data_IF_187765717843
#
_entry.id   IF_187765717843
#
_cell.length_a   1.000
_cell.length_b   1.000
_cell.length_c   1.000
_cell.angle_alpha   90.00
_cell.angle_beta   90.00
_cell.angle_gamma   90.00
#
_symmetry.space_group_name_H-M   'P 1'
#
loop_
_entity.id
_entity.type
_entity.pdbx_description
1 polymer ?
#
# COMPACT_ATOMS: atom_id res chain seq x y z
N UNK A 1 -20.17 -13.87 0.58
CA UNK A 1 -19.96 -13.79 2.06
C UNK A 1 -18.85 -12.33 2.18
N UNK A 2 -17.74 -12.17 1.33
CA UNK A 2 -16.67 -11.71 1.81
C UNK A 2 -17.10 -9.90 1.32
N UNK A 3 -17.68 -9.60 0.44
CA UNK A 3 -18.78 -8.23 0.49
C UNK A 3 -19.33 -7.80 1.46
N UNK A 4 -20.42 -8.71 1.85
CA UNK A 4 -21.26 -8.13 3.40
C UNK A 4 -20.34 -8.26 4.72
N UNK A 5 -19.36 -9.02 4.58
CA UNK A 5 -18.11 -8.99 5.68
C UNK A 5 -17.62 -7.40 5.70
N UNK A 6 -17.16 -6.55 4.25
CA UNK A 6 -16.56 -5.75 4.22
C UNK A 6 -17.76 -4.20 4.64
N UNK A 7 -18.62 -4.32 3.94
CA UNK A 7 -19.77 -3.38 4.08
C UNK A 7 -20.54 -3.86 5.40
N UNK A 8 -20.67 -4.60 6.56
CA UNK A 8 -20.85 -4.95 7.86
C UNK A 8 -19.29 -3.84 8.72
N UNK A 9 -17.91 -4.02 8.54
CA UNK A 9 -17.44 -3.59 8.82
C UNK A 9 -17.19 -2.34 8.84
N UNK A 10 -17.30 -1.69 7.44
CA UNK A 10 -17.39 -0.33 7.16
C UNK A 10 -18.89 0.46 7.86
N UNK A 11 -20.20 -0.09 7.91
CA UNK A 11 -20.93 0.50 8.54
C UNK A 11 -20.65 0.83 9.85
N UNK A 12 -19.78 -0.38 10.37
CA UNK A 12 -19.57 0.14 12.37
C UNK A 12 -18.98 0.98 12.11
N UNK A 13 -18.12 1.46 11.29
CA UNK A 13 -16.84 2.24 11.47
C UNK A 13 -17.92 4.01 10.56
N UNK A 14 -18.93 4.04 10.47
CA UNK A 14 -20.03 5.24 9.77
C UNK A 14 -19.43 5.76 8.75
N UNK A 15 -18.74 4.39 8.01
CA UNK A 15 -18.89 4.68 6.30
C UNK A 15 -19.78 5.49 5.82
N UNK A 16 -19.92 6.00 4.60
CA UNK A 16 -20.95 6.00 3.92
C UNK A 16 -21.20 5.34 2.58
N UNK A 17 -22.50 4.74 2.29
CA UNK A 17 -22.39 4.27 1.14
C UNK A 17 -23.70 4.03 0.54
N UNK A 18 -23.67 4.41 -1.06
CA UNK A 18 -24.43 4.14 -2.08
C UNK A 18 -24.18 2.89 -2.93
N UNK A 19 -25.26 2.58 -3.32
CA UNK A 19 -25.88 1.18 -4.32
C UNK A 19 -26.72 1.78 -5.52
N UNK A 20 -26.46 1.08 -6.70
CA UNK A 20 -26.92 1.29 -7.61
C UNK A 20 -27.47 0.59 -8.42
N UNK A 21 -28.68 0.31 -9.31
CA UNK A 21 -29.01 -0.50 -10.10
C UNK A 21 -28.37 0.10 -11.72
N UNK A 22 -27.73 -0.32 -12.77
CA UNK A 22 -27.77 0.44 -13.90
C UNK A 22 -28.47 0.26 -14.77
N UNK A 23 -28.31 1.43 -15.76
CA UNK A 23 -29.99 1.47 -16.54
C UNK A 23 -29.31 1.41 -17.91
N UNK A 24 -29.45 0.31 -18.60
CA UNK A 24 -28.47 -0.33 -20.28
C UNK A 24 -28.92 1.13 -21.09
N UNK A 25 -30.33 1.91 -21.12
CA UNK A 25 -30.32 2.95 -22.01
C UNK A 25 -30.99 4.22 -21.10
N UNK A 26 -31.47 5.46 -22.00
CA UNK A 26 -31.63 6.21 -21.69
C UNK A 26 -33.06 5.94 -21.40
N UNK A 27 -34.19 5.12 -22.09
CA UNK A 27 -35.42 4.84 -21.61
C UNK A 27 -35.73 4.71 -20.50
N UNK A 28 -34.55 3.40 -20.14
CA UNK A 28 -34.37 2.82 -18.58
C UNK A 28 -34.09 3.95 -17.07
N UNK A 29 -33.62 4.53 -17.51
CA UNK A 29 -33.14 5.94 -16.68
C UNK A 29 -34.29 6.12 -15.69
N UNK A 30 -34.51 6.21 -14.90
CA UNK A 30 -35.10 6.34 -13.36
C UNK A 30 -36.35 5.27 -13.71
N UNK A 31 -36.40 4.68 -14.27
CA UNK A 31 -37.71 3.52 -14.70
C UNK A 31 -37.81 2.57 -13.08
N UNK A 32 -38.87 2.29 -12.77
CA UNK A 32 -39.25 1.43 -11.68
C UNK A 32 -38.96 -0.31 -12.48
N UNK A 33 -38.83 -1.16 -11.63
CA UNK A 33 -38.72 -3.09 -11.40
C UNK A 33 -39.73 -3.21 -11.50
N UNK A 34 -40.16 -4.11 -11.83
CA UNK A 34 -41.48 -5.08 -11.43
C UNK A 34 -41.18 -5.31 -9.45
N UNK A 35 -40.38 -4.72 -8.82
CA UNK A 35 -39.60 -5.40 -7.68
C UNK A 35 -39.99 -4.06 -6.71
N UNK A 36 -40.23 -3.05 -7.10
CA UNK A 36 -40.43 -1.59 -6.80
C UNK A 36 -39.20 -0.51 -6.67
N UNK A 37 -37.80 -1.24 -7.30
CA UNK A 37 -36.59 -0.51 -7.20
C UNK A 37 -36.31 -0.01 -8.71
N UNK A 38 -35.86 1.24 -8.25
CA UNK A 38 -35.93 2.10 -9.78
C UNK A 38 -34.01 2.19 -10.10
N UNK A 39 -34.06 1.94 -11.60
CA UNK A 39 -32.61 2.00 -12.62
C UNK A 39 -32.90 3.46 -12.08
N UNK A 40 -31.06 3.46 -12.70
CA UNK A 40 -30.20 4.43 -13.45
C UNK A 40 -30.44 5.78 -12.16
N UNK A 41 -30.04 5.56 -10.45
CA UNK A 41 -30.33 5.97 -10.17
C UNK A 41 -29.71 5.74 -8.35
N UNK A 42 -29.29 6.43 -7.79
CA UNK A 42 -28.74 5.90 -6.34
C UNK A 42 -29.50 5.54 -4.99
N UNK A 43 -29.31 4.86 -4.32
CA UNK A 43 -29.79 4.43 -3.10
C UNK A 43 -28.65 4.74 -2.20
N UNK A 44 -29.01 5.32 -0.83
CA UNK A 44 -28.15 5.38 -0.07
C UNK A 44 -28.61 3.75 0.73
N UNK A 45 -27.26 3.12 1.46
CA UNK A 45 -27.36 2.03 2.13
C UNK A 45 -27.25 2.83 3.71
N UNK A 46 -28.09 2.23 4.48
CA UNK A 46 -28.26 2.78 5.93
C UNK A 46 -27.55 1.92 7.06
N UNK A 47 -28.09 0.71 6.77
CA UNK A 47 -27.59 -0.74 7.83
C UNK A 47 -27.22 -1.80 7.43
N UNK A 48 -26.26 -2.22 7.76
CA UNK A 48 -25.76 -3.92 7.28
C UNK A 48 -25.48 -4.82 8.24
N UNK A 49 -26.83 -5.36 9.05
CA UNK A 49 -26.86 -6.60 10.17
C UNK A 49 -26.90 -8.05 9.46
N UNK A 50 -26.19 -8.69 10.79
CA UNK A 50 -26.43 -10.00 10.68
C UNK A 50 -27.70 -10.21 11.63
N UNK A 51 -29.07 -10.58 11.67
CA UNK A 51 -30.10 -10.85 12.16
C UNK A 51 -30.48 -11.96 12.83
N UNK A 52 -30.68 -12.19 13.96
CA UNK A 52 -31.16 -13.88 14.66
C UNK A 52 -32.28 -13.95 13.79
N UNK A 53 -32.42 -15.49 13.80
CA UNK A 53 -33.88 -15.79 13.01
C UNK A 53 -34.27 -16.56 14.63
N UNK A 54 -35.89 -16.36 14.83
CA UNK A 54 -36.14 -16.78 16.26
C UNK A 54 -35.99 -18.83 15.82
N UNK A 55 -35.46 -19.28 16.26
CA UNK A 55 -35.62 -20.33 16.53
C UNK A 55 -36.55 -21.44 16.95
N UNK A 56 -36.83 -22.08 16.35
CA UNK A 56 -37.87 -23.72 16.41
C UNK A 56 -37.52 -24.67 17.28
N UNK A 57 -37.93 -24.67 18.61
CA UNK A 57 -37.90 -25.63 19.20
C UNK A 57 -36.37 -25.65 20.59
N UNK A 58 -36.40 -26.41 21.23
CA UNK A 58 -35.39 -26.77 22.62
C UNK A 58 -33.76 -26.78 21.86
N UNK A 59 -33.42 -26.52 20.66
CA UNK A 59 -31.99 -26.37 20.12
C UNK A 59 -31.62 -25.14 19.76
N UNK A 60 -32.52 -24.25 19.98
CA UNK A 60 -32.32 -23.06 19.84
C UNK A 60 -31.39 -22.15 21.06
N UNK A 61 -31.49 -22.92 21.89
CA UNK A 61 -30.35 -22.64 22.62
C UNK A 61 -29.11 -22.47 22.56
N UNK A 62 -28.89 -23.86 21.78
CA UNK A 62 -27.15 -23.58 21.74
C UNK A 62 -26.71 -23.23 19.61
N UNK A 63 -27.99 -22.93 19.09
CA UNK A 63 -27.16 -22.22 17.80
C UNK A 63 -28.27 -21.53 17.26
N UNK A 64 -27.97 -19.93 17.40
CA UNK A 64 -29.00 -19.19 16.60
C UNK A 64 -28.11 -19.10 15.15
N UNK A 65 -29.28 -19.33 14.22
CA UNK A 65 -29.16 -19.14 12.79
C UNK A 65 -29.40 -17.59 12.44
N UNK A 66 -28.43 -17.27 11.36
CA UNK A 66 -28.55 -15.51 11.18
C UNK A 66 -28.75 -15.46 9.88
N UNK A 67 -29.36 -14.52 9.62
CA UNK A 67 -29.48 -13.52 8.45
C UNK A 67 -29.07 -12.77 7.85
N UNK A 68 -28.41 -12.38 6.91
CA UNK A 68 -27.52 -11.35 6.28
C UNK A 68 -28.54 -10.19 5.87
N UNK A 69 -28.59 -9.19 6.00
CA UNK A 69 -29.76 -7.98 5.80
C UNK A 69 -29.06 -6.66 5.83
N UNK A 70 -29.68 -6.18 4.11
CA UNK A 70 -28.87 -4.74 4.05
C UNK A 70 -30.49 -3.72 4.21
N UNK A 71 -29.94 -2.30 4.88
CA UNK A 71 -30.84 -1.72 4.73
C UNK A 71 -30.63 -0.28 3.65
N UNK A 72 -31.36 -0.22 2.52
CA UNK A 72 -31.46 0.61 1.82
C UNK A 72 -32.54 1.96 1.73
N UNK A 73 -32.32 3.41 1.10
CA UNK A 73 -32.59 4.05 0.90
C UNK A 73 -32.73 5.12 0.03
N UNK A 74 -34.02 5.18 -0.94
CA UNK A 74 -34.48 5.90 -1.69
C UNK A 74 -34.60 7.35 -1.54
N UNK A 75 -33.66 7.96 -2.24
CA UNK A 75 -33.22 9.39 -1.77
C UNK A 75 -34.43 10.32 -2.10
N UNK A 76 -35.35 9.54 -2.59
CA UNK A 76 -37.18 10.25 -3.38
C UNK A 76 -38.30 10.44 -2.06
N UNK A 77 -37.90 9.53 -1.19
CA UNK A 77 -39.07 9.66 -0.15
C UNK A 77 -40.20 8.70 -0.45
N UNK A 78 -39.83 8.19 -1.48
CA UNK A 78 -41.10 7.17 -2.09
C UNK A 78 -40.20 5.86 -2.89
N UNK A 79 -40.92 4.80 -3.51
CA UNK A 79 -40.47 3.74 -4.11
C UNK A 79 -39.85 2.33 -3.55
N UNK A 80 -39.77 1.46 -2.62
CA UNK A 80 -39.52 0.84 -1.79
C UNK A 80 -39.92 -0.51 -2.85
N UNK A 81 -38.59 -1.73 -1.71
CA UNK A 81 -38.87 -2.65 -2.16
C UNK A 81 -40.11 -3.90 -1.88
N UNK A 82 -40.52 -4.56 -2.87
CA UNK A 82 -41.94 -5.32 -2.60
C UNK A 82 -41.71 -6.78 -2.26
N UNK A 83 -40.27 -7.08 -2.29
CA UNK A 83 -40.35 -8.29 -2.34
C UNK A 83 -40.13 -9.08 -0.47
N UNK A 84 -39.30 -10.13 -0.56
CA UNK A 84 -39.56 -10.62 1.06
C UNK A 84 -38.35 -9.90 1.81
N UNK A 85 -39.16 -9.83 3.05
CA UNK A 85 -38.58 -8.26 3.78
C UNK A 85 -39.24 -7.62 3.75
N UNK A 86 -39.88 -7.12 2.22
CA UNK A 86 -40.23 -5.41 2.50
C UNK A 86 -41.13 -4.92 3.71
N UNK A 87 -42.00 -4.21 3.68
CA UNK A 87 -42.62 -3.10 4.44
C UNK A 87 -44.01 -4.22 4.29
N UNK A 88 -44.50 -4.73 5.34
CA UNK A 88 -45.83 -5.69 5.72
C UNK A 88 -45.17 -6.80 5.18
N UNK A 89 -43.94 -7.56 4.89
CA UNK A 89 -43.90 -9.01 4.49
C UNK A 89 -43.91 -9.96 6.01
N UNK A 90 -44.95 -10.88 5.63
CA UNK A 90 -44.50 -11.81 6.54
C UNK A 90 -43.83 -12.82 7.34
N UNK A 91 -42.21 -12.84 6.38
CA UNK A 91 -41.38 -13.22 6.43
C UNK A 91 -40.83 -12.10 7.85
N UNK A 92 -41.07 -10.95 8.34
CA UNK A 92 -40.56 -10.64 9.54
C UNK A 92 -41.20 -11.25 10.78
N UNK A 93 -41.79 -11.99 10.23
CA UNK A 93 -42.67 -13.29 11.59
C UNK A 93 -41.62 -14.31 12.09
N UNK A 94 -40.49 -14.53 11.32
CA UNK A 94 -39.48 -14.86 11.46
C UNK A 94 -38.45 -14.28 12.52
N UNK A 95 -38.68 -13.34 12.97
CA UNK A 95 -37.63 -12.32 13.79
C UNK A 95 -38.20 -12.14 14.75
N UNK A 96 -37.58 -12.33 16.47
CA UNK A 96 -38.34 -11.94 17.29
C UNK A 96 -38.71 -10.28 17.34
N UNK A 97 -39.63 -10.28 18.14
CA UNK A 97 -39.89 -8.39 18.18
C UNK A 97 -38.50 -7.79 18.97
N UNK A 98 -38.11 -8.28 19.68
CA UNK A 98 -36.86 -7.46 20.25
C UNK A 98 -35.69 -7.04 19.44
N UNK A 99 -35.49 -8.59 18.79
CA UNK A 99 -34.51 -8.22 16.96
C UNK A 99 -34.87 -7.31 16.52
N UNK A 100 -36.16 -7.07 15.78
CA UNK A 100 -37.07 -6.07 15.28
C UNK A 100 -36.26 -4.79 15.45
N UNK A 101 -36.71 -4.30 17.00
CA UNK A 101 -36.64 -2.83 17.63
C UNK A 101 -35.21 -2.75 17.54
N UNK A 102 -34.16 -3.53 18.02
CA UNK A 102 -32.67 -3.88 18.06
C UNK A 102 -32.09 -3.04 16.43
N UNK A 103 -32.43 -3.36 15.32
CA UNK A 103 -32.38 -3.28 13.80
C UNK A 103 -32.64 -1.99 13.63
N UNK A 104 -34.04 -1.35 14.54
CA UNK A 104 -34.56 -0.44 14.46
C UNK A 104 -35.65 -0.17 12.77
N UNK A 105 -36.41 -1.21 12.82
CA UNK A 105 -37.47 -1.36 11.92
C UNK A 105 -38.72 -0.79 12.23
N UNK A 106 -38.61 -0.03 11.28
CA UNK A 106 -39.65 0.90 11.38
C UNK A 106 -40.54 0.89 9.84
N UNK A 107 -42.03 1.11 9.51
CA UNK A 107 -42.57 1.02 8.68
C UNK A 107 -43.13 1.48 8.21
N UNK A 108 -42.75 2.95 7.78
CA UNK A 108 -42.67 4.30 7.50
C UNK A 108 -42.93 4.39 5.80
N UNK A 109 -43.21 4.77 5.33
CA UNK A 109 -43.47 5.04 3.76
C UNK A 109 -42.41 6.43 3.25
N UNK A 110 -41.23 6.05 3.79
CA UNK A 110 -40.04 6.94 4.00
C UNK A 110 -38.92 6.96 2.44
N UNK A 111 -39.09 5.78 1.73
CA UNK A 111 -38.28 4.99 0.72
C UNK A 111 -37.16 4.40 1.59
N UNK A 112 -37.22 3.96 2.78
CA UNK A 112 -36.56 3.71 3.31
C UNK A 112 -36.91 1.37 3.50
N UNK A 113 -36.18 0.73 3.50
CA UNK A 113 -36.36 -0.69 3.51
C UNK A 113 -35.36 -1.57 3.69
N UNK A 114 -35.82 -2.87 4.54
CA UNK A 114 -34.95 -3.85 4.63
C UNK A 114 -35.01 -5.05 3.42
N UNK A 115 -33.56 -5.60 3.11
CA UNK A 115 -34.03 -6.78 2.15
C UNK A 115 -32.68 -7.82 2.60
N UNK A 116 -33.06 -8.86 1.86
CA UNK A 116 -31.91 -10.03 1.99
C UNK A 116 -30.46 -9.15 1.23
N UNK A 117 -29.43 -9.83 1.80
CA UNK A 117 -28.31 -9.23 1.60
C UNK A 117 -27.79 -10.15 -0.08
N UNK A 118 -28.25 -11.68 -0.14
CA UNK A 118 -28.94 -12.36 -1.35
C UNK A 118 -29.29 -11.59 -2.76
N UNK A 119 -30.53 -10.93 -1.86
CA UNK A 119 -31.22 -10.12 -3.44
C UNK A 119 -30.61 -8.66 -3.31
N UNK A 120 -30.16 -8.01 -2.59
CA UNK A 120 -28.97 -6.94 -2.79
C UNK A 120 -28.08 -7.56 -3.86
N UNK A 121 -27.31 -8.68 -3.53
CA UNK A 121 -26.57 -8.90 -4.74
C UNK A 121 -27.36 -9.47 -5.87
N UNK A 122 -28.31 -9.96 -5.84
CA UNK A 122 -29.10 -10.22 -7.48
C UNK A 122 -29.71 -9.11 -8.01
N UNK A 123 -30.03 -7.50 -7.21
CA UNK A 123 -30.41 -6.69 -8.05
C UNK A 123 -29.28 -4.87 -8.21
N UNK A 124 -28.40 -4.99 -7.32
CA UNK A 124 -27.86 -4.17 -7.20
C UNK A 124 -25.90 -4.33 -8.16
N UNK A 125 -25.91 -3.98 -9.15
CA UNK A 125 -24.47 -4.34 -9.60
C UNK A 125 -23.30 -3.53 -9.04
N UNK A 126 -23.59 -2.43 -8.75
CA UNK A 126 -22.78 -1.36 -8.17
C UNK A 126 -22.74 -0.49 -6.38
N UNK A 127 -21.30 -0.63 -6.15
CA UNK A 127 -21.62 -0.45 -4.40
C UNK A 127 -20.66 0.74 -4.43
N UNK A 128 -20.52 1.48 -4.02
CA UNK A 128 -19.80 2.74 -3.48
C UNK A 128 -19.78 2.35 -1.55
N UNK A 129 -18.26 3.00 -1.48
CA UNK A 129 -17.68 2.58 0.40
C UNK A 129 -17.33 4.40 0.46
N UNK A 130 -17.49 5.09 0.75
CA UNK A 130 -16.53 6.15 0.84
C UNK A 130 -16.37 5.83 2.50
N UNK A 131 -15.15 5.91 2.74
CA UNK A 131 -14.69 5.47 3.97
C UNK A 131 -14.24 7.51 4.70
N UNK A 132 -14.71 7.02 6.32
CA UNK A 132 -14.44 8.30 7.37
C UNK A 132 -13.45 8.01 8.00
N UNK A 133 -12.27 8.59 7.13
CA UNK A 133 -10.57 8.36 7.88
C UNK A 133 -11.26 8.92 8.89
N UNK A 134 -10.66 8.15 10.34
CA UNK A 134 -10.37 9.05 11.92
C UNK A 134 -8.83 8.95 11.75
N UNK A 135 -8.29 10.43 11.84
CA UNK A 135 -6.43 10.72 11.95
C UNK A 135 -6.45 11.71 13.61
N UNK A 136 -7.36 11.17 14.95
CA UNK A 136 -7.46 12.11 15.50
C UNK A 136 -6.33 11.09 16.69
N UNK A 137 -5.78 11.50 17.38
CA UNK A 137 -4.65 10.11 17.85
C UNK A 137 -5.35 9.96 19.52
N UNK A 138 -6.35 10.78 19.76
CA UNK A 138 -7.14 10.74 20.93
C UNK A 138 -8.64 9.92 20.89
N UNK A 139 -8.74 8.84 20.19
CA UNK A 139 -9.34 7.71 20.08
C UNK A 139 -9.49 6.39 20.48
N UNK A 140 -10.81 5.95 20.49
CA UNK A 140 -10.95 4.36 20.96
C UNK A 140 -11.19 4.07 19.78
N UNK A 141 -11.14 4.69 18.78
CA UNK A 141 -11.60 3.91 17.01
C UNK A 141 -10.30 3.38 16.64
N UNK A 142 -10.04 2.82 15.70
CA UNK A 142 -8.81 2.53 14.73
C UNK A 142 -8.71 4.08 14.25
N UNK A 143 -7.32 4.17 14.38
CA UNK A 143 -6.84 5.60 13.84
C UNK A 143 -5.97 5.60 12.34
N UNK A 144 -5.82 6.41 11.94
CA UNK A 144 -4.97 6.05 10.03
C UNK A 144 -4.04 7.36 10.30
N UNK A 145 -2.59 7.16 9.89
CA UNK A 145 -1.50 8.00 9.74
C UNK A 145 -1.83 9.26 8.92
N UNK A 146 -1.92 9.70 8.35
CA UNK A 146 -2.26 11.03 7.19
C UNK A 146 -0.63 11.19 6.68
N UNK A 147 -0.49 10.65 5.37
CA UNK A 147 0.93 11.62 4.50
C UNK A 147 0.33 12.39 3.52
N UNK A 148 0.08 13.52 3.33
CA UNK A 148 0.00 14.30 2.10
C UNK A 148 0.57 15.14 1.76
N UNK A 149 0.44 15.58 0.55
CA UNK A 149 1.19 16.73 -0.70
C UNK A 149 0.46 16.95 -1.42
N UNK A 150 0.59 18.57 -1.43
CA UNK A 150 0.34 19.42 -2.76
C UNK A 150 1.70 19.08 -3.60
N UNK A 151 0.96 19.29 -5.19
CA UNK A 151 2.50 19.05 -6.39
C UNK A 151 1.79 19.42 -7.29
N UNK A 152 2.78 19.44 -8.63
CA UNK A 152 2.34 19.44 -9.82
C UNK A 152 3.32 19.03 -10.66
N UNK A 153 2.39 18.41 -11.55
CA UNK A 153 3.19 18.29 -13.15
C UNK A 153 3.32 19.45 -13.93
N UNK A 154 5.05 19.69 -14.26
CA UNK A 154 5.56 20.73 -14.20
C UNK A 154 6.76 20.63 -15.86
N UNK A 155 6.22 21.04 -16.63
CA UNK A 155 7.55 21.45 -17.70
C UNK A 155 8.36 22.61 -17.89
N UNK A 156 9.17 22.44 -17.85
CA UNK A 156 10.10 21.33 -18.12
C UNK A 156 10.67 20.30 -16.89
N UNK A 157 10.66 19.36 -16.65
CA UNK A 157 11.26 18.58 -15.50
C UNK A 157 10.49 17.26 -14.62
N UNK A 158 9.35 17.87 -14.85
CA UNK A 158 8.36 16.87 -13.85
C UNK A 158 6.99 16.96 -14.72
N UNK A 159 6.78 16.64 -15.49
CA UNK A 159 5.71 15.95 -16.55
C UNK A 159 6.13 15.17 -17.45
N UNK A 160 6.58 13.77 -16.77
CA UNK A 160 7.21 12.46 -17.71
C UNK A 160 6.46 11.44 -18.94
N UNK A 161 5.04 11.47 -18.13
CA UNK A 161 4.12 10.85 -18.54
C UNK A 161 3.93 9.58 -17.71
N UNK A 162 3.50 8.28 -17.94
CA UNK A 162 3.19 7.35 -17.51
C UNK A 162 4.40 6.16 -17.81
N UNK A 163 4.09 4.93 -17.16
CA UNK A 163 5.63 4.15 -17.32
C UNK A 163 6.07 3.34 -18.23
N UNK A 164 5.12 3.69 -19.52
CA UNK A 164 5.37 3.54 -21.16
C UNK A 164 6.55 4.47 -22.01
N UNK A 165 6.88 5.56 -20.61
CA UNK A 165 7.52 6.70 -21.28
C UNK A 165 8.82 6.85 -20.53
N UNK A 166 9.79 5.44 -21.03
CA UNK A 166 10.98 4.57 -19.72
C UNK A 166 11.65 5.69 -19.55
N UNK A 167 11.98 6.44 -20.55
CA UNK A 167 13.15 7.70 -20.66
C UNK A 167 12.73 8.78 -19.48
N UNK A 168 11.43 9.04 -19.56
CA UNK A 168 11.16 10.26 -18.45
C UNK A 168 9.97 10.01 -17.90
N UNK A 169 9.43 8.78 -17.54
CA UNK A 169 8.71 8.56 -16.41
C UNK A 169 9.43 9.14 -15.31
N UNK A 170 10.77 8.90 -15.07
CA UNK A 170 10.99 9.37 -13.48
C UNK A 170 11.22 10.45 -13.40
N UNK A 171 11.00 10.88 -14.29
CA UNK A 171 11.20 13.09 -13.76
C UNK A 171 9.68 13.17 -13.31
N UNK A 172 8.59 12.26 -13.16
CA UNK A 172 7.37 13.08 -12.73
C UNK A 172 7.84 12.86 -10.87
N UNK A 173 7.07 13.55 -10.23
CA UNK A 173 6.91 13.74 -8.84
C UNK A 173 7.00 12.29 -7.73
N UNK A 174 7.88 12.55 -7.11
CA UNK A 174 8.11 10.83 -6.40
C UNK A 174 7.94 10.95 -5.24
N UNK A 175 6.63 10.13 -4.24
CA UNK A 175 6.68 10.26 -2.85
C UNK A 175 7.28 8.83 -2.18
N UNK A 176 8.34 8.74 -1.41
CA UNK A 176 8.72 8.07 -0.16
C UNK A 176 8.08 8.17 0.71
N UNK A 177 7.72 6.59 1.39
CA UNK A 177 7.12 5.84 2.43
C UNK A 177 7.30 4.83 3.00
N UNK A 178 7.29 4.74 4.39
CA UNK A 178 7.20 3.08 4.75
C UNK A 178 6.24 2.23 5.15
N UNK A 179 6.22 1.27 5.30
CA UNK A 179 5.30 0.08 5.73
C UNK A 179 6.25 -0.37 6.86
N UNK A 180 5.84 -0.06 8.28
CA UNK A 180 6.78 -0.92 9.46
C UNK A 180 5.98 -1.91 10.12
N UNK A 181 4.52 -1.92 9.74
CA UNK A 181 3.95 -3.39 10.74
C UNK A 181 4.38 -4.52 9.15
N UNK A 182 4.12 -5.51 9.70
CA UNK A 182 4.50 -6.61 8.59
C UNK A 182 3.88 -6.75 7.55
N UNK A 183 2.71 -6.55 7.54
CA UNK A 183 1.38 -6.17 6.63
C UNK A 183 0.68 -4.55 6.85
N UNK A 184 0.21 -4.07 5.57
CA UNK A 184 -0.54 -3.45 5.52
C UNK A 184 -1.21 -2.54 4.41
N UNK A 185 -2.34 -2.32 4.80
CA UNK A 185 -3.23 -2.22 3.26
C UNK A 185 -3.65 -0.35 3.30
N UNK A 186 -2.38 -0.04 2.88
CA UNK A 186 -2.22 1.84 2.72
C UNK A 186 -3.84 2.55 1.55
N UNK A 187 -4.17 3.48 1.66
CA UNK A 187 -4.99 3.66 0.93
C UNK A 187 -4.53 4.88 0.21
N UNK A 188 -4.53 5.12 -1.11
CA UNK A 188 -3.54 6.18 -1.76
C UNK A 188 -5.29 6.81 -2.90
N UNK A 189 -5.00 8.11 -2.52
CA UNK A 189 -5.70 9.02 -3.29
C UNK A 189 -5.03 10.44 -4.05
N UNK A 190 -4.58 10.20 -5.11
CA UNK A 190 -4.41 11.14 -6.27
C UNK A 190 -5.93 11.78 -6.92
N UNK A 191 -5.76 13.23 -6.75
CA UNK A 191 -6.65 14.06 -6.92
C UNK A 191 -6.05 15.12 -7.75
N UNK A 192 -6.49 15.15 -9.26
CA UNK A 192 -6.10 16.62 -9.82
C UNK A 192 -6.76 17.50 -9.83
N UNK A 193 -6.08 18.94 -9.90
CA UNK A 193 -6.87 20.32 -9.45
C UNK A 193 -7.63 20.31 -11.02
N UNK A 194 -9.20 20.23 -10.20
CA UNK A 194 -10.20 20.85 -12.30
C UNK A 194 -10.23 21.98 -12.20
N UNK A 195 -9.93 22.61 -13.03
CA UNK A 195 -10.37 24.19 -13.51
C UNK A 195 -11.82 24.14 -13.71
N UNK A 196 -12.36 23.96 -12.97
CA UNK A 196 -14.40 24.09 -12.41
C UNK A 196 -14.55 25.45 -13.89
N UNK A 197 -13.52 26.43 -13.28
CA UNK A 197 -13.84 27.85 -13.61
C UNK A 197 -13.42 27.53 -15.20
N UNK A 198 -13.22 26.92 -16.36
CA UNK A 198 -12.94 26.59 -17.67
C UNK A 198 -13.82 25.68 -18.25
N UNK A 199 -14.88 26.10 -18.75
CA UNK A 199 -15.66 25.52 -19.21
C UNK A 199 -15.17 24.49 -20.64
N UNK A 200 -15.83 23.05 -20.35
CA UNK A 200 -14.71 21.91 -21.27
C UNK A 200 -13.29 21.51 -21.74
N UNK A 201 -12.82 21.87 -20.10
CA UNK A 201 -11.66 21.33 -20.06
C UNK A 201 -12.05 19.69 -19.20
N UNK A 202 -11.31 18.40 -19.73
CA UNK A 202 -11.70 17.39 -19.68
C UNK A 202 -10.61 17.22 -18.70
N UNK A 203 -10.70 16.33 -17.86
CA UNK A 203 -9.92 15.67 -16.44
C UNK A 203 -8.72 15.04 -17.48
N UNK A 204 -7.56 15.38 -16.75
CA UNK A 204 -6.31 14.17 -17.77
C UNK A 204 -6.17 12.75 -17.27
N UNK A 205 -5.90 11.95 -18.29
CA UNK A 205 -6.04 10.48 -17.22
C UNK A 205 -4.72 10.52 -16.71
N UNK A 206 -5.00 10.42 -15.24
CA UNK A 206 -3.36 10.22 -14.36
C UNK A 206 -3.61 9.02 -13.57
N UNK A 207 -2.36 8.75 -12.67
CA UNK A 207 -2.35 7.53 -12.28
C UNK A 207 -0.77 7.29 -11.42
N UNK A 208 -0.65 6.28 -10.92
CA UNK A 208 0.64 6.29 -10.34
C UNK A 208 1.17 5.05 -10.22
N UNK A 209 2.59 4.58 -9.85
CA UNK A 209 3.10 3.30 -9.56
C UNK A 209 3.75 3.50 -8.74
N UNK A 210 3.46 2.26 -7.52
CA UNK A 210 4.64 1.94 -6.65
C UNK A 210 5.91 1.19 -6.92
N UNK A 211 6.99 1.35 -6.58
CA UNK A 211 8.21 0.57 -6.33
C UNK A 211 8.73 0.54 -4.88
N UNK A 212 8.85 -0.57 -4.42
CA UNK A 212 10.06 -1.44 -3.68
C UNK A 212 11.16 -1.05 -4.22
N UNK A 213 11.95 -0.07 -2.96
CA UNK A 213 13.14 0.26 -2.89
C UNK A 213 14.16 0.23 -1.88
N UNK A 214 15.46 0.47 -1.69
CA UNK A 214 16.43 -0.36 -0.67
C UNK A 214 15.93 0.81 0.26
N UNK A 215 16.22 0.12 1.67
CA UNK A 215 15.58 0.73 3.34
C UNK A 215 16.50 1.82 3.31
N UNK A 216 17.37 2.22 2.48
CA UNK A 216 18.45 3.46 3.02
C UNK A 216 18.43 4.34 2.04
N UNK A 217 17.51 4.59 0.91
CA UNK A 217 16.82 5.32 -0.73
C UNK A 217 16.83 6.48 0.33
N UNK A 218 17.07 8.04 -0.25
CA UNK A 218 16.64 9.01 0.34
C UNK A 218 16.75 9.90 -0.93
N UNK A 219 17.13 9.99 -2.01
CA UNK A 219 17.54 10.45 -3.65
C UNK A 219 16.23 9.87 -3.77
N UNK A 220 15.66 10.29 -5.14
CA UNK A 220 15.02 10.29 -6.46
C UNK A 220 15.28 8.92 -6.76
N UNK A 221 14.57 8.25 -7.43
CA UNK A 221 14.87 7.44 -8.76
C UNK A 221 14.84 7.82 -10.03
N UNK A 222 16.15 7.67 -10.64
CA UNK A 222 16.07 8.10 -12.15
C UNK A 222 16.15 6.65 -13.12
N UNK A 223 16.01 5.84 -12.79
CA UNK A 223 16.04 4.30 -13.04
C UNK A 223 15.26 3.28 -12.62
N UNK A 224 13.47 3.37 -12.98
CA UNK A 224 12.75 2.53 -12.61
C UNK A 224 12.82 1.30 -13.06
N UNK A 225 13.78 0.74 -13.95
CA UNK A 225 13.89 -0.28 -14.26
C UNK A 225 14.53 -0.81 -13.47
N UNK A 226 15.46 -0.64 -12.50
CA UNK A 226 16.15 -1.22 -11.86
C UNK A 226 15.32 -1.67 -10.10
N UNK A 227 14.14 -1.00 -10.20
CA UNK A 227 13.04 -1.48 -8.85
C UNK A 227 12.33 -2.36 -9.43
N UNK A 228 12.17 -2.50 -7.80
CA UNK A 228 10.99 -4.19 -7.76
C UNK A 228 9.60 -3.23 -8.15
N UNK A 229 9.11 -3.29 -9.12
CA UNK A 229 7.70 -3.09 -9.51
C UNK A 229 6.67 -3.48 -8.70
N UNK A 230 5.86 -2.68 -8.14
CA UNK A 230 4.39 -3.53 -6.83
C UNK A 230 3.42 -3.76 -7.62
N UNK A 231 3.15 -2.58 -7.68
CA UNK A 231 1.42 -2.18 -8.33
C UNK A 231 1.06 -0.85 -9.01
N UNK A 232 0.02 -0.60 -9.60
CA UNK A 232 0.38 0.39 -10.45
C UNK A 232 -1.26 0.64 -10.17
N UNK A 233 -2.04 2.06 -10.00
CA UNK A 233 -3.39 3.06 -9.98
C UNK A 233 -3.83 1.75 -11.47
N UNK A 234 -5.35 1.86 -11.96
CA UNK A 234 -6.02 1.79 -13.23
C UNK A 234 -5.34 3.47 -13.13
N UNK A 235 -5.12 3.83 -14.56
CA UNK A 235 -4.94 5.35 -14.76
C UNK A 235 -6.43 5.38 -16.00
N UNK A 236 -6.92 6.58 -15.63
CA UNK A 236 -8.61 7.11 -15.87
C UNK A 236 -8.75 8.52 -15.91
N UNK A 237 -9.44 9.03 -17.07
CA UNK A 237 -9.65 10.47 -17.01
C UNK A 237 -10.51 10.83 -16.42
N UNK A 238 -10.73 10.59 -14.66
CA UNK A 238 -11.28 10.93 -13.46
C UNK A 238 -10.60 11.96 -12.96
N UNK A 239 -11.16 12.92 -12.12
CA UNK A 239 -10.69 13.77 -11.47
C UNK A 239 -10.26 13.00 -10.46
N UNK A 240 -9.97 11.86 -10.11
CA UNK A 240 -9.49 11.18 -8.66
C UNK A 240 -9.25 9.65 -8.67
N UNK A 241 -8.27 9.34 -8.46
CA UNK A 241 -7.70 7.91 -8.15
C UNK A 241 -7.36 7.51 -7.39
N UNK A 242 -8.07 6.46 -6.87
CA UNK A 242 -8.31 5.41 -5.47
C UNK A 242 -7.58 4.32 -5.70
N UNK A 243 -6.33 3.36 -4.79
CA UNK A 243 -6.01 2.51 -5.15
C UNK A 243 -5.35 2.06 -2.92
N UNK A 244 -5.66 0.52 -3.25
CA UNK A 244 -5.58 0.09 -2.04
C UNK A 244 -4.98 -0.73 -1.69
N UNK A 245 -3.19 -0.72 -1.91
CA UNK A 245 -2.62 -2.33 -2.24
C UNK A 245 -1.92 -2.71 -1.09
N UNK A 246 -2.23 -4.41 -1.07
CA UNK A 246 -1.58 -5.25 0.00
C UNK A 246 -0.34 -4.98 0.08
N UNK A 247 0.45 -4.07 0.90
CA UNK A 247 1.62 -4.19 1.20
C UNK A 247 2.43 -4.72 2.27
N UNK A 248 3.48 -5.32 1.85
CA UNK A 248 4.38 -6.09 3.10
C UNK A 248 5.67 -5.17 3.54
N UNK A 249 6.02 -5.03 4.77
CA UNK A 249 7.20 -4.66 5.53
C UNK A 249 7.94 -3.88 4.40
N UNK A 250 7.91 -2.32 4.42
CA UNK A 250 9.42 -2.30 3.57
C UNK A 250 9.84 -0.54 3.29
N UNK A 251 10.27 -0.03 2.15
CA UNK A 251 10.47 1.20 1.91
C UNK A 251 10.12 1.44 0.48
N UNK A 252 9.17 2.00 0.25
CA UNK A 252 8.58 2.61 -1.20
C UNK A 252 8.78 3.64 -1.82
N UNK A 253 8.61 3.89 -3.22
CA UNK A 253 8.52 5.25 -3.55
C UNK A 253 7.44 5.21 -4.95
N UNK A 254 5.93 5.80 -4.51
CA UNK A 254 5.25 6.16 -5.22
C UNK A 254 5.49 7.22 -6.63
N UNK A 255 5.37 6.92 -8.09
CA UNK A 255 6.01 8.11 -8.81
C UNK A 255 4.27 8.67 -9.68
N UNK A 256 4.14 9.32 -9.25
CA UNK A 256 2.04 10.02 -9.40
C UNK A 256 2.58 10.76 -10.91
N UNK A 257 1.54 10.63 -12.08
CA UNK A 257 1.83 10.97 -13.38
C UNK A 257 0.67 11.21 -14.13
N UNK A 258 0.91 12.08 -15.57
CA UNK A 258 -0.65 12.00 -16.29
C UNK A 258 0.27 10.35 -17.14
N UNK A 259 -1.01 10.21 -18.13
CA UNK A 259 -0.85 9.06 -18.99
C UNK A 259 0.60 9.63 -19.95
N UNK A 260 -0.18 10.74 -20.60
CA UNK A 260 1.23 11.28 -21.53
C UNK A 260 1.70 12.12 -20.66
N UNK A 261 3.04 12.48 -21.38
CA UNK A 261 4.53 13.27 -20.84
C UNK A 261 3.54 14.66 -21.46
N UNK A 262 4.58 15.51 -20.68
CA UNK A 262 4.62 17.23 -21.10
C UNK A 262 2.86 17.49 -20.49
N UNK A 263 2.15 17.29 -20.20
CA UNK A 263 0.84 17.37 -19.28
C UNK A 263 1.25 18.08 -18.22
N UNK A 264 0.54 19.02 -17.86
CA UNK A 264 0.79 20.06 -16.53
C UNK A 264 -0.35 20.24 -16.25
N UNK A 265 -0.04 20.57 -14.78
CA UNK A 265 -1.07 20.83 -13.90
C UNK A 265 -1.30 20.07 -12.30
N UNK A 266 -1.56 21.24 -11.70
CA UNK A 266 -2.02 20.64 -9.78
C UNK A 266 -2.24 19.65 -9.54
N UNK A 267 -1.90 18.87 -8.67
CA UNK A 267 -2.62 17.53 -7.96
C UNK A 267 -2.55 17.68 -6.06
N UNK A 268 -3.00 16.92 -5.64
CA UNK A 268 -2.92 16.45 -4.51
C UNK A 268 -2.95 14.69 -4.07
N UNK A 269 -1.74 14.66 -3.78
CA UNK A 269 -1.32 13.06 -3.01
C UNK A 269 -1.71 13.19 -1.57
N UNK A 270 -2.14 11.97 -1.30
CA UNK A 270 -2.43 11.66 0.08
C UNK A 270 -2.49 9.96 0.32
N UNK A 271 -2.26 9.98 1.09
CA UNK A 271 -1.71 8.06 1.71
C UNK A 271 -2.60 8.04 2.87
N UNK A 272 -2.93 7.02 3.57
CA UNK A 272 -3.64 6.37 4.98
C UNK A 272 -3.00 5.44 5.17
N UNK A 273 -2.02 5.09 6.45
CA UNK A 273 -1.39 3.76 6.57
C UNK A 273 -1.94 4.09 8.33
N UNK A 274 -1.75 2.31 8.54
CA UNK A 274 -2.16 1.24 9.96
C UNK A 274 -1.41 2.33 10.98
N UNK A 275 0.02 2.84 10.58
CA UNK A 275 1.27 3.23 11.39
C UNK A 275 1.97 3.92 10.57
N UNK A 276 2.88 5.08 11.36
CA UNK A 276 3.65 6.33 11.16
C UNK A 276 4.59 6.15 9.50
N UNK A 277 4.59 6.85 8.43
CA UNK A 277 5.05 6.02 7.16
C UNK A 277 5.93 6.88 6.49
N UNK A 278 6.61 7.49 7.05
CA UNK A 278 7.42 8.68 6.84
C UNK A 278 7.87 9.56 5.89
N UNK A 279 5.81 9.58 4.85
CA UNK A 279 5.48 10.19 3.72
C UNK A 279 6.15 11.48 3.63
N UNK A 280 7.44 11.30 2.26
CA UNK A 280 7.45 12.78 1.88
C UNK A 280 8.28 13.16 0.61
N UNK A 281 7.95 13.88 -0.24
CA UNK A 281 8.45 14.44 -1.60
C UNK A 281 9.72 13.82 -1.65
N UNK A 282 10.46 13.22 -2.35
CA UNK A 282 11.98 13.16 -2.90
C UNK A 282 12.18 14.83 -3.79
N UNK A 283 12.73 15.01 -3.62
CA UNK A 283 12.90 16.58 -4.71
C UNK A 283 14.40 16.48 -4.65
N UNK A 284 15.39 15.51 -4.21
CA UNK A 284 16.91 15.89 -4.26
C UNK A 284 16.95 14.94 -4.96
N UNK A 285 17.92 14.86 -6.60
CA UNK A 285 18.10 14.11 -7.70
C UNK A 285 19.17 13.10 -6.87
N UNK A 286 20.12 13.03 -6.59
CA UNK A 286 21.72 12.87 -5.74
C UNK A 286 21.92 13.03 -4.40
N UNK A 287 22.95 12.88 -3.93
CA UNK A 287 23.49 12.96 -2.42
C UNK A 287 24.13 14.52 -3.16
N UNK A 288 24.04 15.39 -2.06
CA UNK A 288 24.93 16.41 -1.47
C UNK A 288 26.18 16.53 -1.63
N UNK A 289 27.28 16.62 -2.09
CA UNK A 289 28.54 17.04 -1.59
C UNK A 289 28.23 17.90 -0.22
N UNK A 290 28.75 17.51 0.71
CA UNK A 290 28.48 18.40 2.96
C UNK A 290 28.48 19.86 2.23
N UNK A 291 27.56 19.65 3.38
CA UNK A 291 27.34 21.10 3.56
C UNK A 291 28.40 22.54 4.27
N UNK A 292 29.55 22.68 3.34
CA UNK A 292 30.76 23.36 3.52
C UNK A 292 31.06 23.94 2.26
N UNK A 293 30.54 24.04 1.44
CA UNK A 293 30.85 24.75 0.03
C UNK A 293 30.26 26.43 0.14
N UNK A 294 30.31 26.59 0.99
CA UNK A 294 30.09 28.70 1.05
C UNK A 294 31.49 28.75 0.74
N UNK A 295 32.72 28.05 1.20
CA UNK A 295 34.26 29.13 1.39
C UNK A 295 34.77 28.54 0.33
N UNK A 296 35.35 29.19 -0.60
CA UNK A 296 36.45 28.92 -1.70
C UNK A 296 37.43 28.38 -1.77
N UNK A 297 37.99 27.82 -0.30
CA UNK A 297 39.25 27.18 -0.24
C UNK A 297 39.01 25.81 0.55
N UNK A 298 37.98 24.73 0.59
CA UNK A 298 38.21 23.95 0.64
C UNK A 298 37.99 22.28 -0.30
N UNK A 299 39.00 22.51 -1.46
CA UNK A 299 39.38 21.72 -2.52
C UNK A 299 39.26 20.38 -1.56
N UNK A 300 38.77 19.68 -0.98
CA UNK A 300 40.12 18.34 -0.30
C UNK A 300 39.08 17.52 0.04
N UNK A 301 37.62 17.57 0.37
CA UNK A 301 36.76 16.31 0.03
C UNK A 301 36.16 15.71 -1.03
N UNK A 302 36.93 14.35 -1.54
CA UNK A 302 36.25 13.89 -2.83
C UNK A 302 34.71 13.41 -2.38
N UNK A 303 34.21 14.15 -3.97
CA UNK A 303 33.16 13.78 -4.15
C UNK A 303 32.38 12.37 -4.22
N UNK A 304 31.02 12.34 -4.18
CA UNK A 304 30.54 10.73 -4.42
C UNK A 304 31.36 10.67 -6.14
N UNK A 305 31.35 9.26 -6.62
CA UNK A 305 32.11 8.94 -7.39
C UNK A 305 31.19 7.61 -7.75
N UNK A 306 30.50 6.86 -6.84
CA UNK A 306 29.75 5.37 -7.31
C UNK A 306 28.88 5.20 -6.23
N UNK A 307 28.05 4.91 -7.19
CA UNK A 307 26.86 4.51 -6.50
C UNK A 307 26.72 2.79 -6.73
N UNK A 308 26.32 2.16 -5.30
CA UNK A 308 25.95 0.87 -5.04
C UNK A 308 25.40 0.46 -4.69
N UNK A 309 23.97 -0.45 -5.31
CA UNK A 309 22.84 -1.05 -4.68
C UNK A 309 23.56 -2.67 -4.35
N UNK A 310 22.67 -2.97 -3.35
CA UNK A 310 23.15 -4.32 -2.95
C UNK A 310 21.95 -5.12 -2.87
N UNK A 311 21.24 -6.17 -3.65
CA UNK A 311 20.43 -6.65 -3.00
C UNK A 311 20.64 -7.90 -2.74
N UNK A 312 19.99 -8.16 -0.94
CA UNK A 312 20.79 -9.38 0.04
C UNK A 312 19.47 -9.87 -0.46
N UNK A 313 19.28 -11.28 -1.24
CA UNK A 313 17.88 -12.14 -1.25
C UNK A 313 17.95 -13.56 -0.25
N UNK A 314 19.00 -14.53 -0.02
CA UNK A 314 18.90 -15.20 0.85
C UNK A 314 20.09 -15.62 1.59
N UNK A 315 20.36 -16.50 2.53
CA UNK A 315 21.50 -17.18 3.15
C UNK A 315 20.92 -18.71 3.22
N UNK A 316 21.96 -19.64 2.91
CA UNK A 316 21.87 -21.17 3.13
C UNK A 316 22.88 -21.76 4.20
N UNK A 317 22.55 -23.20 5.08
CA UNK A 317 23.12 -23.37 5.74
C UNK A 317 23.89 -22.53 6.63
N UNK A 318 23.15 -21.63 7.57
CA UNK A 318 24.01 -20.89 8.48
C UNK A 318 23.92 -21.57 9.80
N UNK A 319 25.02 -21.28 10.87
CA UNK A 319 25.28 -22.01 11.62
C UNK A 319 24.57 -21.98 12.92
N UNK A 320 23.47 -22.93 13.45
CA UNK A 320 22.79 -22.98 14.44
C UNK A 320 23.43 -22.60 15.72
N UNK A 321 22.11 -21.93 16.06
CA UNK A 321 23.11 -21.17 17.55
C UNK A 321 22.18 -20.78 18.98
N UNK A 322 21.02 -21.13 18.36
CA UNK A 322 19.68 -21.69 19.23
C UNK A 322 19.47 -23.12 19.86
N UNK A 323 18.67 -23.33 21.06
CA UNK A 323 18.39 -24.73 21.72
C UNK A 323 17.87 -25.09 20.41
N UNK A 324 17.38 -24.72 19.50
CA UNK A 324 16.32 -25.53 18.55
C UNK A 324 16.75 -25.63 17.52
N UNK A 325 16.18 -26.14 16.27
CA UNK A 325 16.73 -26.14 14.82
C UNK A 325 16.91 -25.02 13.98
N UNK A 326 17.32 -23.77 14.66
CA UNK A 326 17.22 -22.44 13.90
C UNK A 326 18.34 -21.17 14.05
N UNK A 327 17.79 -20.55 13.97
CA UNK A 327 18.56 -18.83 14.36
C UNK A 327 17.64 -17.92 13.78
N UNK A 328 18.00 -16.97 14.49
CA UNK A 328 16.93 -15.95 14.02
C UNK A 328 17.91 -14.81 13.22
N UNK A 329 18.48 -14.55 12.20
CA UNK A 329 19.17 -14.21 11.55
C UNK A 329 19.48 -12.56 10.57
N UNK A 330 19.95 -11.59 10.86
CA UNK A 330 19.78 -10.38 9.79
C UNK A 330 21.13 -10.63 9.30
N UNK A 331 21.17 -9.30 8.58
CA UNK A 331 22.36 -8.39 7.94
C UNK A 331 22.71 -7.40 8.58
N UNK A 332 23.97 -6.78 8.67
CA UNK A 332 24.59 -5.26 8.42
C UNK A 332 24.95 -5.65 7.36
N UNK A 333 24.70 -4.36 6.72
CA UNK A 333 25.53 -4.23 5.33
C UNK A 333 25.60 -2.65 5.69
N UNK A 334 27.59 -2.38 5.70
CA UNK A 334 28.51 -1.45 5.72
C UNK A 334 29.47 -0.88 4.68
N UNK A 335 29.46 0.10 4.28
CA UNK A 335 30.21 0.69 3.54
C UNK A 335 30.87 2.02 4.13
N UNK A 336 31.76 2.33 4.44
CA UNK A 336 32.79 3.49 4.58
C UNK A 336 31.86 4.08 5.69
N UNK A 337 31.16 5.06 6.16
CA UNK A 337 30.76 5.42 7.66
C UNK A 337 29.24 5.11 7.94
N UNK A 338 28.22 4.24 6.69
CA UNK A 338 27.13 3.93 6.75
C UNK A 338 26.93 2.47 6.80
N UNK A 339 25.80 2.21 7.57
CA UNK A 339 25.46 0.93 8.29
C UNK A 339 23.95 0.68 7.73
N UNK A 340 23.43 -0.30 7.58
CA UNK A 340 22.24 -0.66 7.26
C UNK A 340 21.50 -1.96 7.58
N UNK A 341 20.55 -2.47 8.79
CA UNK A 341 20.37 -3.70 8.75
C UNK A 341 19.20 -3.75 8.28
N UNK A 342 19.23 -5.47 8.05
CA UNK A 342 18.28 -5.87 7.18
C UNK A 342 16.85 -6.49 8.47
N UNK A 343 15.76 -6.95 8.30
CA UNK A 343 15.01 -7.33 9.08
C UNK A 343 15.00 -8.77 9.91
N UNK A 344 14.73 -9.08 11.22
CA UNK A 344 15.53 -10.24 11.34
C UNK A 344 14.53 -11.63 10.76
N UNK A 345 14.81 -12.70 10.32
CA UNK A 345 13.81 -13.77 10.29
C UNK A 345 14.28 -14.72 11.11
N UNK A 346 13.17 -15.30 11.79
CA UNK A 346 12.85 -16.16 12.80
C UNK A 346 13.47 -17.39 12.14
N UNK A 347 13.55 -18.32 13.69
CA UNK A 347 13.72 -19.86 13.35
C UNK A 347 14.55 -20.39 12.07
N UNK A 348 15.39 -19.87 11.52
CA UNK A 348 15.80 -20.23 10.47
C UNK A 348 17.50 -20.34 10.40
N UNK A 349 18.01 -21.45 9.73
CA UNK A 349 19.49 -21.41 9.02
C UNK A 349 19.21 -21.18 7.43
N UNK A 350 17.96 -21.01 6.92
CA UNK A 350 18.00 -20.60 5.42
C UNK A 350 17.11 -19.27 5.57
N UNK A 351 17.73 -18.11 5.58
CA UNK A 351 16.45 -16.96 5.68
C UNK A 351 16.58 -16.42 4.36
N UNK A 352 15.65 -15.95 3.70
CA UNK A 352 14.59 -14.87 2.82
C UNK A 352 14.63 -13.81 3.58
N UNK A 353 15.53 -12.56 3.09
CA UNK A 353 15.25 -11.10 3.32
C UNK A 353 14.89 -10.83 2.10
N UNK A 354 15.31 -10.87 0.82
CA UNK A 354 14.80 -10.01 -0.16
C UNK A 354 14.56 -8.30 -0.19
N UNK A 355 16.03 -8.14 0.57
CA UNK A 355 15.96 -6.62 0.76
C UNK A 355 17.29 -5.91 -0.14
N UNK A 356 16.84 -4.91 -0.50
CA UNK A 356 18.10 -4.05 -0.81
C UNK A 356 18.58 -2.74 -0.05
N UNK A 357 19.81 -2.47 -0.40
CA UNK A 357 20.61 -1.57 0.16
C UNK A 357 21.38 -0.28 -0.55
N UNK A 358 21.32 0.84 -0.48
CA UNK A 358 22.02 1.83 -1.70
C UNK A 358 23.34 2.39 -1.14
N UNK A 359 24.47 2.72 -1.80
CA UNK A 359 25.46 3.11 -0.99
C UNK A 359 25.95 4.41 -2.08
N UNK A 360 26.03 5.25 -1.38
CA UNK A 360 27.11 6.68 -2.27
C UNK A 360 28.21 6.71 -1.93
N UNK A 361 29.31 6.26 -2.48
CA UNK A 361 30.85 5.53 -2.00
C UNK A 361 31.58 6.80 -2.43
N UNK A 362 32.53 7.48 -1.69
CA UNK A 362 33.30 8.52 -1.82
C UNK A 362 34.76 7.63 -2.33
N UNK A 363 35.02 6.66 -1.81
CA UNK A 363 36.21 6.12 -1.68
C UNK A 363 36.10 4.17 -1.94
N UNK A 364 36.74 4.09 -3.49
CA UNK A 364 36.36 2.67 -3.67
C UNK A 364 37.03 1.65 -3.41
N UNK A 365 38.57 2.62 -2.30
CA UNK A 365 39.23 1.22 -1.72
C UNK A 365 38.76 1.18 -0.44
N UNK A 366 37.38 1.35 0.37
CA UNK A 366 37.58 1.45 1.58
C UNK A 366 36.34 -0.02 0.87
N UNK A 367 36.14 -1.18 1.64
CA UNK A 367 35.72 -2.49 1.51
C UNK A 367 34.30 -1.94 1.99
N UNK A 368 33.59 -2.85 0.81
CA UNK A 368 32.02 -3.50 1.01
C UNK A 368 31.75 -4.73 2.12
N UNK A 369 31.27 -4.56 2.98
CA UNK A 369 30.75 -5.76 4.37
C UNK A 369 29.38 -6.07 4.59
N UNK A 370 29.21 -7.20 4.20
CA UNK A 370 28.00 -8.04 4.57
C UNK A 370 28.24 -8.75 5.91
N UNK A 371 27.71 -8.68 7.24
CA UNK A 371 27.67 -8.93 8.35
C UNK A 371 26.57 -9.97 8.44
N UNK A 372 26.57 -11.13 8.78
CA UNK A 372 25.64 -11.97 9.32
C UNK A 372 25.54 -12.25 11.03
N UNK A 373 24.33 -11.73 11.32
CA UNK A 373 24.01 -12.11 13.20
C UNK A 373 23.13 -12.92 13.54
N UNK A 374 23.19 -13.84 14.74
CA UNK A 374 21.23 -14.23 14.91
C UNK A 374 21.07 -12.98 15.83
N UNK A 375 19.65 -12.94 16.32
CA UNK A 375 19.64 -11.96 16.73
C UNK A 375 18.87 -12.70 18.36
N UNK A 376 19.18 -12.06 19.29
CA UNK A 376 19.43 -12.99 20.40
C UNK A 376 18.33 -11.81 21.99
N UNK A 377 18.17 -12.48 22.98
CA UNK A 377 17.74 -11.56 24.19
C UNK A 377 18.52 -10.65 24.67
N UNK A 378 19.87 -11.31 25.07
CA UNK A 378 20.48 -10.65 25.50
C UNK A 378 22.02 -10.38 24.77
N UNK A 379 22.31 -11.00 23.63
CA UNK A 379 23.48 -10.18 23.07
C UNK A 379 23.44 -11.25 21.57
N UNK A 380 23.34 -10.61 20.65
CA UNK A 380 23.26 -11.10 18.90
C UNK A 380 24.61 -11.85 19.15
N UNK A 381 24.86 -13.10 18.57
CA UNK A 381 25.56 -13.80 18.13
C UNK A 381 26.24 -13.38 16.67
N UNK A 382 27.72 -13.65 16.25
CA UNK A 382 27.90 -13.58 15.13
C UNK A 382 28.10 -14.49 14.00
N UNK A 383 27.43 -14.84 13.50
CA UNK A 383 27.60 -16.16 12.32
C UNK A 383 28.35 -15.73 10.69
N UNK A 384 28.96 -14.61 10.64
CA UNK A 384 29.71 -14.63 9.53
C UNK A 384 29.92 -13.41 8.73
N UNK A 385 31.04 -13.06 7.84
CA UNK A 385 30.90 -11.92 7.13
C UNK A 385 31.56 -12.38 5.47
N UNK A 386 30.53 -11.19 4.53
CA UNK A 386 31.58 -11.59 3.22
C UNK A 386 32.16 -9.74 3.24
N UNK A 387 33.55 -9.17 2.40
CA UNK A 387 33.90 -8.42 2.25
C UNK A 387 34.17 -8.46 0.99
N UNK A 388 33.92 -7.76 0.04
CA UNK A 388 34.40 -6.99 -1.78
C UNK A 388 35.32 -6.50 -1.32
N UNK A 389 36.14 -6.62 -1.81
CA UNK A 389 38.04 -5.80 -2.13
C UNK A 389 37.99 -5.82 -3.64
N UNK A 390 37.22 -6.39 -4.38
CA UNK A 390 37.80 -6.24 -5.56
C UNK A 390 36.92 -5.93 -6.32
N UNK A 391 36.67 -5.06 -7.62
CA UNK A 391 35.89 -5.07 -9.00
C UNK A 391 35.58 -5.70 -9.48
N UNK A 392 35.74 -6.64 -9.67
CA UNK A 392 35.36 -8.15 -10.03
C UNK A 392 34.37 -8.98 -9.64
N UNK A 393 33.97 -8.40 -8.03
CA UNK A 393 32.97 -8.93 -7.42
C UNK A 393 31.68 -8.04 -7.52
N UNK A 394 31.74 -7.18 -8.62
CA UNK A 394 30.88 -6.04 -8.42
C UNK A 394 29.91 -6.52 -9.94
N UNK A 395 29.23 -8.15 -10.06
CA UNK A 395 28.52 -7.89 -11.39
C UNK A 395 27.27 -7.91 -11.59
N UNK A 396 26.43 -7.27 -11.86
CA UNK A 396 24.98 -7.19 -12.32
C UNK A 396 23.89 -8.61 -12.27
N UNK A 397 24.77 -9.65 -11.54
CA UNK A 397 24.28 -10.75 -11.80
C UNK A 397 23.83 -11.68 -9.82
N UNK A 398 23.01 -12.68 -10.01
CA UNK A 398 23.21 -13.05 -8.41
C UNK A 398 25.25 -13.86 -7.80
N UNK A 399 25.00 -13.32 -7.48
CA UNK A 399 26.83 -14.15 -6.91
C UNK A 399 26.31 -14.89 -5.20
N UNK A 400 26.90 -15.85 -5.34
CA UNK A 400 26.77 -17.01 -4.44
C UNK A 400 27.98 -17.09 -3.52
N UNK A 401 28.50 -16.02 -2.27
CA UNK A 401 29.31 -16.03 -1.52
C UNK A 401 29.89 -16.38 -0.24
N UNK A 402 30.75 -17.14 0.18
CA UNK A 402 31.11 -17.71 1.38
C UNK A 402 31.32 -16.52 2.54
N UNK A 403 31.09 -17.49 3.70
CA UNK A 403 31.46 -16.67 4.65
C UNK A 403 32.38 -16.65 5.38
N UNK A 404 33.12 -16.11 6.20
CA UNK A 404 34.23 -15.95 7.32
C UNK A 404 33.96 -15.06 8.19
N UNK A 405 34.86 -15.59 9.79
CA UNK A 405 34.96 -15.75 10.88
C UNK A 405 35.45 -14.18 10.95
N UNK A 406 35.77 -13.47 12.20
CA UNK A 406 36.33 -12.22 12.61
C UNK A 406 37.64 -12.35 12.33
N UNK A 407 38.26 -13.04 12.86
CA UNK A 407 40.11 -13.30 12.53
C UNK A 407 40.15 -12.87 11.61
N UNK A 408 41.62 -12.74 11.50
CA UNK A 408 42.39 -11.93 10.23
C UNK A 408 42.79 -13.22 9.43
N UNK A 409 42.95 -14.38 10.48
CA UNK A 409 42.85 -15.93 9.17
C UNK A 409 41.72 -16.39 8.18
N UNK A 410 40.80 -15.53 8.30
CA UNK A 410 40.06 -15.81 7.10
C UNK A 410 39.41 -17.24 7.63
N UNK A 411 39.12 -17.63 8.43
CA UNK A 411 38.28 -18.77 8.94
C UNK A 411 37.04 -19.15 8.07
N UNK A 412 36.71 -20.11 7.46
CA UNK A 412 35.55 -20.31 7.09
C UNK A 412 34.33 -20.62 7.86
N UNK A 413 32.82 -19.94 7.62
CA UNK A 413 32.14 -19.87 8.35
C UNK A 413 31.21 -20.91 7.71
N UNK A 414 29.84 -21.63 8.36
CA UNK A 414 29.23 -22.09 7.77
C UNK A 414 28.30 -21.47 7.11
N UNK A 415 27.65 -21.55 6.16
CA UNK A 415 26.46 -21.35 5.06
C UNK A 415 27.50 -20.23 4.30
N UNK A 416 26.30 -20.38 2.94
CA UNK A 416 26.59 -19.16 1.71
C UNK A 416 25.21 -18.56 1.51
N UNK A 417 25.80 -17.09 1.05
CA UNK A 417 25.03 -16.01 1.10
C UNK A 417 24.62 -15.78 -0.23
N UNK A 418 23.48 -15.07 -0.95
CA UNK A 418 23.00 -15.28 -2.19
C UNK A 418 22.83 -13.40 -2.27
N UNK A 419 23.32 -12.85 -3.29
CA UNK A 419 23.56 -11.25 -3.14
C UNK A 419 23.92 -10.99 -4.81
N UNK A 420 23.08 -10.06 -4.94
CA UNK A 420 23.45 -9.07 -6.21
C UNK A 420 24.16 -7.82 -6.13
N UNK A 421 25.25 -7.11 -6.83
CA UNK A 421 25.37 -5.68 -6.36
C UNK A 421 25.23 -5.14 -7.79
N UNK A 422 24.77 -4.25 -7.39
CA UNK A 422 25.16 -2.66 -8.87
C UNK A 422 25.73 -2.13 -8.83
N UNK A 423 26.65 -1.38 -9.33
CA UNK A 423 27.25 -0.65 -9.53
C UNK A 423 27.13 0.84 -10.51
N UNK A 424 27.57 1.94 -10.60
CA UNK A 424 27.54 3.06 -11.71
C UNK A 424 28.34 4.18 -11.32
N UNK A 425 28.91 4.48 -11.80
CA UNK A 425 29.88 5.38 -12.17
C UNK A 425 28.82 6.93 -12.51
N UNK A 426 27.58 7.07 -13.10
CA UNK A 426 26.25 7.31 -13.12
C UNK A 426 26.04 7.08 -11.88
N UNK A 427 25.69 8.43 -10.99
CA UNK A 427 25.17 8.20 -9.71
C UNK A 427 23.29 8.50 -9.53
N UNK A 428 23.06 8.56 -11.13
CA UNK A 428 21.46 8.51 -11.08
C UNK A 428 21.12 6.70 -11.46
N UNK A 429 21.81 5.73 -12.24
CA UNK A 429 21.61 5.08 -12.67
C UNK A 429 21.05 4.00 -12.14
N UNK A 430 20.85 4.02 -10.57
CA UNK A 430 20.68 2.87 -9.44
C UNK A 430 19.07 3.32 -8.84
#
# INVERSE_FOLDING_TARGET
AALFTRMQKEAGRKALMAASIPAESSEEMEASTETGLVKGHAYGVTAVKSVALEGSGLFSFFKTEKIAMVRLRNPWGQGEWNGPFSDGSPEWQKISKDEREKIGLTFEEDGEFWMLFDDYCKHFVETAICRVVNTSMFSLNKTWHEGLSHGAWKSPGRAGGCINHKTTFASNPQFIFDITESEDDPMFHLLQKSTRSAAGKENDTIGFSIFKVEKNRRCRIHDHTKQMFVESSTFKNSRSIFLQPALKAGRYVAIVCTFEPNIQGEFLFRMYSSSASNFKELTVDKPGLGCLNLCCCCCFGAGVRLVTQIQILKAEGLERQDVGSGADPYCIVSCEREKVRTKTVEDTINPEWNESVIFYRRNMRKPLKIQIWNSNVIRDSYLGKHVFTSTADFMDNIQTVELVGRGKNGEKKPGKLYIKVTQSRNLLAV
#
